data_IF_282000109148
#
_entry.id   IF_282000109148
#
_cell.length_a   1.000
_cell.length_b   1.000
_cell.length_c   1.000
_cell.angle_alpha   90.00
_cell.angle_beta   90.00
_cell.angle_gamma   90.00
#
_symmetry.space_group_name_H-M   'P 1'
#
loop_
_entity.id
_entity.type
_entity.pdbx_description
1 polymer ?
#
# COMPACT_ATOMS: atom_id res chain seq x y z
N UNK A 1 -11.78 -10.13 1.93
CA UNK A 1 -10.08 -10.36 2.54
C UNK A 1 -9.46 -11.15 1.65
N UNK A 2 -9.79 -11.62 0.77
CA UNK A 2 -8.72 -12.81 -0.21
C UNK A 2 -7.75 -11.89 -0.96
N UNK A 3 -6.88 -12.11 -0.59
CA UNK A 3 -5.91 -11.24 -2.06
C UNK A 3 -5.14 -10.32 -0.67
N UNK A 4 -5.32 -10.21 0.50
CA UNK A 4 -4.62 -9.20 1.39
C UNK A 4 -4.25 -10.48 2.40
N UNK A 5 -2.71 -10.35 2.28
CA UNK A 5 -1.68 -11.01 2.73
C UNK A 5 -0.72 -10.37 3.81
N UNK A 6 -0.51 -9.24 3.40
CA UNK A 6 0.19 -8.20 4.42
C UNK A 6 0.03 -6.84 4.19
N UNK A 7 1.00 -6.05 5.03
CA UNK A 7 0.48 -4.45 4.98
C UNK A 7 0.63 -3.91 3.48
N UNK A 8 1.56 -4.51 2.40
CA UNK A 8 1.35 -3.92 1.58
C UNK A 8 0.31 -3.93 0.54
N UNK A 9 -0.29 -5.51 0.36
CA UNK A 9 -1.10 -5.43 -0.05
C UNK A 9 -2.83 -4.70 0.53
N UNK A 10 -2.84 -4.42 1.26
CA UNK A 10 -3.57 -3.46 2.00
C UNK A 10 -3.66 -1.89 1.55
N UNK A 11 -2.23 -1.58 1.47
CA UNK A 11 -1.41 -0.21 1.21
C UNK A 11 -1.84 0.00 -0.38
N UNK A 12 -1.72 -1.08 -1.23
CA UNK A 12 -2.22 -0.85 -2.87
C UNK A 12 -3.95 -0.66 -2.55
N UNK A 13 -4.57 -1.43 -2.20
CA UNK A 13 -5.89 -1.78 -1.85
C UNK A 13 -6.28 0.04 -1.54
N UNK A 14 -5.81 0.78 -0.81
CA UNK A 14 -6.18 1.73 -0.31
C UNK A 14 -5.47 2.83 -1.35
N UNK A 15 -5.30 2.63 -2.21
CA UNK A 15 -4.45 3.28 -3.05
C UNK A 15 -5.09 3.35 -4.52
N UNK A 16 -5.67 2.82 -4.38
CA UNK A 16 -6.65 2.20 -5.95
C UNK A 16 -7.86 2.79 -5.35
N UNK A 17 -8.62 2.97 -4.50
CA UNK A 17 -9.66 3.75 -4.61
C UNK A 17 -10.67 3.32 -2.72
N UNK A 18 -10.17 2.21 -2.53
CA UNK A 18 -11.19 1.13 -1.70
C UNK A 18 -11.60 2.50 -0.10
N UNK A 19 -12.46 2.20 -0.17
CA UNK A 19 -12.86 3.08 1.27
C UNK A 19 -12.65 2.55 2.76
N UNK A 20 -12.09 1.17 2.56
CA UNK A 20 -11.54 0.22 3.41
C UNK A 20 -11.16 -1.00 3.26
N UNK A 21 -10.35 -1.98 3.96
CA UNK A 21 -10.13 -3.17 3.92
C UNK A 21 -10.55 -4.03 5.01
N UNK A 22 -10.76 -5.68 3.87
CA UNK A 22 -11.24 -6.48 5.14
C UNK A 22 -10.05 -7.45 5.30
N UNK A 23 -9.47 -7.32 6.76
CA UNK A 23 -8.33 -8.18 6.96
C UNK A 23 -8.45 -8.92 8.31
N UNK A 24 -8.23 -10.42 8.39
CA UNK A 24 -8.45 -11.17 8.95
C UNK A 24 -7.65 -12.35 9.32
N UNK A 25 -7.83 -13.34 8.17
CA UNK A 25 -6.54 -14.73 8.31
C UNK A 25 -5.29 -14.16 8.19
N UNK A 26 -4.83 -12.17 7.24
CA UNK A 26 -3.62 -12.12 7.66
C UNK A 26 -2.78 -11.04 8.84
N UNK A 27 -3.74 -11.24 9.48
CA UNK A 27 -4.03 -11.06 11.07
C UNK A 27 -3.41 -11.94 11.87
N UNK A 28 -4.46 -12.83 12.14
CA UNK A 28 -4.39 -14.05 12.78
C UNK A 28 -3.26 -15.02 12.60
N UNK A 29 -2.91 -15.34 11.44
CA UNK A 29 -2.40 -15.90 10.77
C UNK A 29 -0.30 -15.80 11.02
N UNK A 30 -0.29 -14.43 11.41
CA UNK A 30 1.44 -13.67 11.18
C UNK A 30 2.09 -14.35 12.07
N UNK A 31 3.21 -14.55 12.50
CA UNK A 31 3.95 -14.93 13.47
C UNK A 31 3.92 -14.33 14.54
N UNK A 32 3.56 -13.02 14.43
CA UNK A 32 3.01 -11.68 15.05
C UNK A 32 2.03 -11.23 14.75
N UNK A 33 0.86 -11.52 15.70
CA UNK A 33 -0.38 -10.79 15.22
C UNK A 33 -0.88 -9.30 15.24
N UNK A 34 -0.11 -8.81 16.54
CA UNK A 34 -0.15 -7.73 17.37
C UNK A 34 0.99 -6.77 16.38
N UNK A 35 1.99 -7.41 16.24
CA UNK A 35 2.67 -5.87 15.07
C UNK A 35 1.89 -6.62 14.01
N UNK A 36 1.44 -7.04 13.30
CA UNK A 36 1.03 -7.29 12.34
C UNK A 36 -0.49 -6.36 12.05
N UNK A 37 -0.48 -6.55 13.25
CA UNK A 37 -2.42 -5.55 12.74
C UNK A 37 -1.56 -4.17 13.30
N UNK A 38 -0.84 -3.61 13.81
CA UNK A 38 -0.29 -2.35 13.75
C UNK A 38 0.16 -2.13 12.53
N UNK A 39 1.03 -2.69 11.97
CA UNK A 39 1.54 -2.52 10.30
C UNK A 39 0.59 -2.43 9.33
N UNK A 40 -0.70 -2.95 9.43
CA UNK A 40 -2.17 -3.23 9.13
C UNK A 40 -2.66 -2.00 8.93
N UNK A 41 -2.91 -1.16 10.23
CA UNK A 41 -3.37 0.05 10.16
C UNK A 41 -2.17 1.32 10.07
N UNK A 42 -1.09 1.44 9.70
CA UNK A 42 -0.12 2.06 8.95
C UNK A 42 -0.15 1.99 7.96
N UNK A 43 -0.55 0.63 6.77
CA UNK A 43 -0.50 0.83 5.79
C UNK A 43 -1.89 0.68 5.32
N UNK A 44 -2.81 0.71 5.70
CA UNK A 44 -4.54 1.39 5.50
C UNK A 44 -4.12 3.02 5.65
N UNK A 45 -3.92 3.82 6.34
CA UNK A 45 -3.21 4.95 6.54
C UNK A 45 -2.64 5.88 5.43
N UNK A 46 -1.54 5.47 4.98
CA UNK A 46 -0.33 5.28 4.29
C UNK A 46 -0.88 5.54 2.93
N UNK A 47 -2.15 4.01 2.56
CA UNK A 47 -2.29 4.15 1.01
C UNK A 47 -3.82 5.09 0.96
N UNK A 48 -4.21 5.22 1.78
CA UNK A 48 -5.33 6.22 1.77
C UNK A 48 -5.09 7.71 1.44
N UNK A 49 -3.96 8.01 2.42
CA UNK A 49 -3.18 9.34 2.22
C UNK A 49 -2.38 9.58 0.65
N UNK A 50 -1.96 8.36 0.14
CA UNK A 50 -1.41 8.64 -0.99
C UNK A 50 -2.82 8.57 -2.48
N UNK A 51 -3.69 7.82 -2.23
CA UNK A 51 -4.92 8.28 -2.75
C UNK A 51 -5.24 9.43 -2.71
N UNK A 52 -5.68 10.59 -1.35
CA UNK A 52 -5.63 11.70 -1.90
C UNK A 52 -4.86 12.26 -1.73
N UNK A 53 -3.70 12.22 -2.09
CA UNK A 53 -2.61 12.80 -2.22
C UNK A 53 -2.64 13.00 -3.96
N UNK A 54 -3.26 11.95 -4.82
CA UNK A 54 -2.84 11.95 -6.42
C UNK A 54 -1.22 11.22 -6.54
N UNK A 55 -0.75 10.57 -7.10
CA UNK A 55 0.49 10.45 -7.45
C UNK A 55 0.80 10.78 -8.41
N UNK A 56 1.87 11.48 -8.90
CA UNK A 56 2.46 12.08 -10.03
C UNK A 56 2.06 11.04 -11.78
N UNK A 57 1.90 11.37 -12.70
CA UNK A 57 1.84 10.91 -13.68
C UNK A 57 3.25 10.39 -13.94
N UNK A 58 2.77 8.64 -14.45
CA UNK A 58 4.06 7.75 -14.77
C UNK A 58 4.87 8.18 -15.88
N UNK A 59 6.12 7.90 -15.66
CA UNK A 59 6.75 8.60 -16.78
C UNK A 59 7.11 6.85 -17.43
N UNK A 60 7.61 7.47 -18.74
CA UNK A 60 7.94 5.72 -19.47
C UNK A 60 9.50 5.71 -19.16
N UNK A 61 9.44 4.41 -18.81
CA UNK A 61 10.70 4.07 -18.60
C UNK A 61 11.71 4.02 -19.67
N UNK A 62 12.84 5.07 -19.55
CA UNK A 62 13.94 5.53 -20.02
C UNK A 62 14.10 6.59 -21.05
N UNK A 63 12.53 7.45 -20.83
CA UNK A 63 12.31 8.68 -21.43
C UNK A 63 13.03 9.47 -20.59
N UNK A 64 13.52 9.45 -19.13
CA UNK A 64 13.94 10.65 -18.56
C UNK A 64 15.15 11.12 -18.91
N UNK A 65 15.55 12.48 -18.73
CA UNK A 65 17.02 12.88 -19.03
C UNK A 65 17.91 12.46 -17.76
N UNK A 66 17.64 12.08 -16.44
CA UNK A 66 18.16 11.96 -15.27
C UNK A 66 17.20 10.40 -14.84
N UNK A 67 17.85 9.53 -14.64
CA UNK A 67 17.73 8.16 -14.19
C UNK A 67 17.37 8.30 -12.41
N UNK A 68 18.15 9.54 -11.77
CA UNK A 68 17.69 9.86 -10.55
C UNK A 68 16.27 10.18 -10.21
N UNK A 69 16.14 11.12 -11.03
CA UNK A 69 14.32 11.81 -11.14
C UNK A 69 13.21 10.76 -11.16
N UNK A 70 13.47 9.66 -11.46
CA UNK A 70 12.37 8.44 -11.61
C UNK A 70 12.25 7.61 -10.70
N UNK A 71 13.30 8.11 -10.18
CA UNK A 71 13.60 6.66 -8.70
C UNK A 71 12.67 7.18 -7.59
N UNK A 72 12.87 8.63 -7.45
CA UNK A 72 12.15 9.24 -6.32
C UNK A 72 10.72 9.16 -6.28
#
# INVERSE_FOLDING_TARGET
DAGVGTASDATIAMELGCDGVLVNTAIAEAKNPVLMAEAMKHAVLAGRQAFKAERMKKRKYGSASSPQKDLI
#
